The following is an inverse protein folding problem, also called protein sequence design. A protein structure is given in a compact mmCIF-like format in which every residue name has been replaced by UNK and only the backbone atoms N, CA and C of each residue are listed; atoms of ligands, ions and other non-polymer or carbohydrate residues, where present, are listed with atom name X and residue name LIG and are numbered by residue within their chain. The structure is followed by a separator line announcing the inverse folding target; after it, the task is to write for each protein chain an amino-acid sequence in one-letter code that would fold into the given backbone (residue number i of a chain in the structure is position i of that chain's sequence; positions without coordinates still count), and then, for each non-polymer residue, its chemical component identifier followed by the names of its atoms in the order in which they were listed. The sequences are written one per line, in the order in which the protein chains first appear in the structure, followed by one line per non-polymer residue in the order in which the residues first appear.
data_IF_389132259983
#
_entry.id   IF_389132259983
#
_cell.length_a   1.000
_cell.length_b   1.000
_cell.length_c   1.000
_cell.angle_alpha   90.00
_cell.angle_beta   90.00
_cell.angle_gamma   90.00
#
_symmetry.space_group_name_H-M   'P 1'
#
loop_
_entity.id
_entity.type
_entity.pdbx_description
1 polymer ?
#
# COMPACT_ATOMS: atom_id res chain seq x y z
N UNK A 1 19.21 -33.14 38.32
CA UNK A 1 19.26 -32.51 36.86
C UNK A 1 18.17 -31.73 36.28
N UNK A 2 18.46 -30.72 36.17
CA UNK A 2 17.84 -29.64 35.74
C UNK A 2 18.13 -29.29 34.50
N UNK A 3 17.43 -29.27 33.07
CA UNK A 3 17.30 -29.32 32.02
C UNK A 3 16.81 -27.91 31.91
N UNK A 4 17.49 -26.83 31.01
CA UNK A 4 17.91 -25.59 30.46
C UNK A 4 17.57 -26.14 29.01
N UNK A 5 16.35 -25.11 29.36
CA UNK A 5 15.76 -25.11 27.59
C UNK A 5 16.27 -23.86 26.77
N UNK A 6 17.15 -23.97 26.24
CA UNK A 6 17.45 -22.91 25.19
C UNK A 6 16.49 -22.05 24.43
N UNK A 7 16.76 -20.62 24.53
CA UNK A 7 15.38 -20.00 23.86
C UNK A 7 16.00 -20.10 21.99
N UNK A 8 14.98 -19.76 21.56
CA UNK A 8 14.99 -20.20 20.27
C UNK A 8 15.79 -19.03 19.13
N UNK A 9 17.05 -19.91 18.98
CA UNK A 9 17.84 -19.10 17.79
C UNK A 9 17.22 -19.05 16.61
N UNK A 10 16.77 -17.63 16.05
CA UNK A 10 16.50 -17.09 14.72
C UNK A 10 17.95 -17.42 13.87
N UNK A 11 17.77 -18.74 13.30
CA UNK A 11 18.46 -19.20 12.46
C UNK A 11 18.16 -18.29 11.36
N UNK A 12 18.88 -16.85 11.18
CA UNK A 12 19.16 -16.34 10.15
C UNK A 12 19.47 -17.32 9.21
N UNK A 13 18.57 -17.57 8.38
CA UNK A 13 19.04 -18.59 6.78
C UNK A 13 20.01 -17.65 5.74
N UNK A 14 21.37 -17.65 6.24
CA UNK A 14 22.33 -17.49 5.21
C UNK A 14 22.32 -18.27 4.08
N UNK A 15 21.39 -17.36 3.15
CA UNK A 15 20.84 -17.78 1.99
C UNK A 15 22.77 -17.30 0.89
N UNK A 16 23.17 -18.42 0.30
CA UNK A 16 23.96 -17.75 -0.50
C UNK A 16 23.99 -16.88 -1.18
N UNK A 17 24.90 -15.30 -1.38
CA UNK A 17 25.17 -14.66 -1.65
C UNK A 17 24.78 -14.38 -3.62
N UNK A 18 24.34 -14.01 -4.19
CA UNK A 18 24.13 -14.52 -5.83
C UNK A 18 25.80 -13.88 -6.04
N UNK A 19 25.98 -14.75 -6.51
CA UNK A 19 27.64 -13.97 -7.48
C UNK A 19 27.28 -12.88 -8.75
N UNK A 20 26.69 -12.63 -9.02
CA UNK A 20 25.64 -11.39 -10.02
C UNK A 20 24.50 -11.28 -9.37
N UNK A 21 24.69 -9.36 -8.77
CA UNK A 21 23.37 -9.01 -9.10
C UNK A 21 22.31 -8.90 -9.87
N UNK A 22 21.13 -8.70 -8.93
CA UNK A 22 19.71 -8.39 -9.91
C UNK A 22 19.64 -7.29 -10.50
N UNK A 23 19.56 -7.06 -12.11
CA UNK A 23 19.43 -5.83 -12.86
C UNK A 23 18.09 -5.04 -12.27
N UNK A 24 18.06 -4.12 -11.77
CA UNK A 24 16.75 -3.26 -10.76
C UNK A 24 16.73 -2.04 -11.87
N UNK A 25 15.28 -2.16 -11.88
CA UNK A 25 15.24 -0.29 -12.15
C UNK A 25 14.27 -0.14 -11.62
N UNK A 26 14.16 1.18 -11.21
CA UNK A 26 13.46 2.24 -10.40
C UNK A 26 11.98 2.92 -11.32
N UNK A 27 10.98 2.94 -11.32
CA UNK A 27 9.79 4.05 -11.77
C UNK A 27 9.18 4.42 -11.03
N UNK A 28 8.98 5.64 -11.19
CA UNK A 28 8.99 6.65 -10.06
C UNK A 28 9.83 6.86 -8.93
N UNK A 29 10.92 8.12 -9.55
CA UNK A 29 11.98 8.28 -8.32
C UNK A 29 12.12 9.33 -7.69
N UNK A 30 10.65 9.41 -7.35
CA UNK A 30 10.12 10.27 -5.86
C UNK A 30 10.32 9.87 -4.68
N UNK A 31 10.46 10.82 -3.44
CA UNK A 31 10.85 10.24 -2.00
C UNK A 31 10.70 8.36 -2.07
N UNK A 32 9.87 8.24 -2.21
CA UNK A 32 9.22 6.74 -2.09
C UNK A 32 9.91 5.79 -2.71
N UNK A 33 10.26 6.11 -3.83
CA UNK A 33 10.71 5.35 -4.86
C UNK A 33 12.32 5.05 -4.21
N UNK A 34 12.77 6.38 -4.13
CA UNK A 34 14.01 6.45 -3.39
C UNK A 34 14.38 5.19 -2.45
N UNK A 35 13.43 5.51 -1.16
CA UNK A 35 13.36 4.39 -0.34
C UNK A 35 13.32 3.06 -0.36
N UNK A 36 12.86 2.42 -1.12
CA UNK A 36 12.48 1.20 -1.41
C UNK A 36 13.87 0.90 -2.29
N UNK A 37 14.25 1.92 -3.39
CA UNK A 37 15.49 1.67 -3.92
C UNK A 37 16.98 1.53 -2.90
N UNK A 38 17.02 2.06 -1.61
CA UNK A 38 17.89 2.11 -0.98
C UNK A 38 17.85 0.77 -0.08
N UNK A 39 16.32 0.25 0.67
CA UNK A 39 16.56 -1.01 0.96
C UNK A 39 17.10 -2.45 0.13
N UNK A 40 16.98 -1.94 -1.64
CA UNK A 40 17.39 -2.92 -2.57
C UNK A 40 18.96 -2.35 -2.54
N UNK A 41 19.68 -1.61 -2.34
CA UNK A 41 20.67 -1.58 -2.66
C UNK A 41 21.50 -1.96 -1.08
N UNK A 42 21.07 -1.51 0.22
CA UNK A 42 21.27 -2.09 1.22
C UNK A 42 21.26 -3.78 1.81
N UNK A 43 20.65 -4.57 1.20
CA UNK A 43 20.31 -5.47 0.82
C UNK A 43 21.73 -6.47 0.16
N UNK A 44 22.46 -5.31 -0.56
CA UNK A 44 23.79 -5.99 -1.39
C UNK A 44 23.35 -6.69 -2.77
N UNK A 45 22.52 -7.52 -3.05
CA UNK A 45 22.00 -8.38 -4.26
C UNK A 45 21.59 -7.10 -5.37
N UNK A 46 21.40 -5.69 -5.78
CA UNK A 46 20.56 -5.46 -6.28
C UNK A 46 21.51 -4.26 -7.28
N UNK A 47 21.30 -4.37 -8.56
CA UNK A 47 22.33 -3.29 -9.33
C UNK A 47 21.77 -2.23 -10.12
N UNK A 48 21.68 -1.25 -9.88
CA UNK A 48 20.34 -0.29 -10.18
C UNK A 48 20.77 0.55 -11.64
N UNK A 49 20.28 -0.17 -12.72
CA UNK A 49 20.68 -0.01 -13.95
C UNK A 49 19.56 0.91 -15.04
N UNK A 50 19.01 1.30 -14.45
CA UNK A 50 17.76 1.88 -14.62
C UNK A 50 16.64 3.02 -13.77
N UNK A 51 16.98 4.19 -14.08
CA UNK A 51 15.82 5.07 -12.87
C UNK A 51 14.55 5.47 -14.44
N UNK A 52 13.36 5.79 -13.89
CA UNK A 52 12.44 6.46 -14.94
C UNK A 52 11.78 7.02 -14.03
N UNK A 53 11.27 8.43 -14.45
CA UNK A 53 10.21 9.42 -13.96
C UNK A 53 9.82 9.75 -15.14
N UNK A 54 8.74 10.65 -15.39
CA UNK A 54 8.43 12.13 -16.12
C UNK A 54 8.72 13.36 -15.53
N UNK A 55 9.28 13.68 -14.08
CA UNK A 55 10.42 14.43 -14.21
C UNK A 55 11.55 14.37 -13.95
N UNK A 56 11.88 15.03 -14.68
CA UNK A 56 13.47 15.44 -14.70
C UNK A 56 14.60 15.70 -14.08
N UNK A 57 13.98 16.61 -12.95
CA UNK A 57 14.36 17.19 -11.59
C UNK A 57 14.31 16.16 -10.57
N UNK A 58 13.64 14.83 -10.64
CA UNK A 58 12.98 13.72 -9.73
C UNK A 58 14.38 12.71 -10.05
N UNK A 59 14.86 12.34 -11.48
CA UNK A 59 15.72 11.80 -11.64
C UNK A 59 17.13 12.20 -11.74
N UNK A 60 17.34 13.53 -11.78
CA UNK A 60 18.90 14.29 -11.51
C UNK A 60 19.17 14.14 -9.92
N UNK A 61 17.58 14.36 -9.14
CA UNK A 61 18.24 14.24 -7.72
C UNK A 61 18.64 12.91 -7.08
N UNK A 62 18.04 12.16 -7.86
CA UNK A 62 17.60 10.50 -7.35
C UNK A 62 18.80 9.82 -7.98
N UNK A 63 19.69 10.49 -9.41
CA UNK A 63 20.55 9.85 -9.68
C UNK A 63 22.20 10.70 -8.92
N UNK A 64 22.26 11.64 -8.46
CA UNK A 64 22.92 12.10 -7.62
C UNK A 64 23.43 11.28 -6.49
N UNK A 65 22.32 10.97 -5.76
CA UNK A 65 21.77 10.69 -4.09
C UNK A 65 22.47 9.17 -4.59
N UNK A 66 22.16 8.29 -5.21
CA UNK A 66 22.43 7.00 -5.70
C UNK A 66 23.93 7.18 -5.92
N UNK A 67 24.81 8.04 -6.98
CA UNK A 67 25.72 8.10 -6.34
C UNK A 67 26.86 8.22 -5.69
N UNK A 68 26.01 8.90 -4.48
CA UNK A 68 27.25 9.03 -3.16
C UNK A 68 26.60 7.62 -2.81
N UNK A 69 26.08 6.81 -2.94
CA UNK A 69 25.99 5.49 -2.21
C UNK A 69 26.53 4.07 -2.80
N UNK A 70 26.77 4.11 -4.02
CA UNK A 70 26.56 3.14 -5.18
C UNK A 70 27.96 3.61 -6.07
N UNK A 71 28.65 2.75 -6.72
CA UNK A 71 29.30 2.89 -7.81
C UNK A 71 28.49 2.59 -9.52
N UNK A 72 27.08 2.62 -8.85
CA UNK A 72 26.52 2.05 -10.18
C UNK A 72 26.21 2.78 -11.49
N UNK A 73 25.67 3.20 -12.35
CA UNK A 73 25.56 4.03 -13.36
C UNK A 73 24.23 3.98 -14.28
N UNK A 74 22.94 4.14 -13.44
CA UNK A 74 21.86 3.84 -13.97
C UNK A 74 21.29 4.72 -15.43
N UNK A 75 20.92 4.39 -16.58
CA UNK A 75 20.30 5.40 -17.51
C UNK A 75 19.28 5.71 -16.87
N UNK A 76 19.05 6.91 -17.82
CA UNK A 76 17.88 7.57 -16.60
C UNK A 76 16.40 7.68 -18.45
N UNK A 77 15.34 7.48 -17.47
CA UNK A 77 14.13 7.60 -18.90
C UNK A 77 13.44 8.16 -18.33
N UNK A 78 12.04 8.76 -19.51
CA UNK A 78 11.26 9.56 -18.94
C UNK A 78 9.72 8.38 -19.40
N UNK A 79 10.00 7.20 -20.16
CA UNK A 79 8.92 6.73 -20.89
C UNK A 79 9.18 5.03 -20.16
N UNK A 80 8.83 4.67 -19.50
CA UNK A 80 8.75 2.84 -18.77
C UNK A 80 8.98 1.75 -19.68
N UNK A 81 8.02 2.14 -20.93
CA UNK A 81 7.93 1.21 -22.05
C UNK A 81 9.90 1.12 -22.66
N UNK A 82 10.25 1.95 -23.35
CA UNK A 82 11.95 2.32 -23.69
C UNK A 82 12.74 2.06 -22.37
N UNK A 83 12.87 2.01 -21.32
CA UNK A 83 13.53 1.09 -20.65
C UNK A 83 13.72 0.08 -20.10
N UNK A 84 12.22 -0.87 -20.74
CA UNK A 84 12.11 -2.29 -20.38
C UNK A 84 12.72 -3.11 -21.66
N UNK A 85 12.53 -2.17 -22.73
CA UNK A 85 12.50 -2.43 -24.01
C UNK A 85 14.71 -2.36 -23.46
N UNK A 86 14.75 -1.63 -23.50
CA UNK A 86 16.59 -1.22 -23.41
C UNK A 86 17.10 -2.55 -22.71
N UNK A 87 17.05 -1.99 -21.56
CA UNK A 87 17.50 -2.54 -20.11
C UNK A 87 16.93 -4.07 -20.15
N UNK A 88 16.06 -4.26 -19.66
CA UNK A 88 15.69 -5.63 -19.29
C UNK A 88 15.81 -6.32 -17.97
N UNK A 89 15.22 -5.18 -17.22
CA UNK A 89 15.88 -5.31 -15.46
C UNK A 89 14.94 -7.06 -15.40
N UNK A 90 15.78 -7.35 -14.46
CA UNK A 90 15.59 -8.64 -13.13
C UNK A 90 14.58 -8.27 -12.52
N UNK A 91 14.66 -7.31 -12.11
CA UNK A 91 13.60 -6.48 -10.70
C UNK A 91 13.57 -4.65 -11.65
N UNK A 92 11.71 -4.68 -11.37
CA UNK A 92 11.30 -3.60 -11.31
C UNK A 92 10.82 -2.86 -10.12
N UNK A 93 10.80 -1.92 -9.42
CA UNK A 93 10.31 -1.36 -8.75
C UNK A 93 9.33 -0.28 -9.32
N UNK A 94 7.77 -0.54 -8.84
CA UNK A 94 6.99 0.49 -9.15
C UNK A 94 6.42 1.49 -8.21
N UNK A 95 6.87 2.37 -8.01
CA UNK A 95 6.83 3.12 -6.91
C UNK A 95 6.30 4.75 -7.26
N UNK A 96 5.04 4.92 -8.63
CA UNK A 96 4.34 6.28 -9.60
C UNK A 96 3.19 6.13 -8.67
N UNK A 97 2.12 7.28 -8.51
CA UNK A 97 0.89 7.38 -8.20
C UNK A 97 0.22 5.87 -8.68
N UNK A 98 -1.08 5.90 -8.33
CA UNK A 98 -1.80 4.47 -7.95
C UNK A 98 -2.24 3.99 -9.26
N UNK A 99 -2.57 5.12 -9.81
CA UNK A 99 -3.25 5.09 -11.56
C UNK A 99 -1.89 4.72 -12.63
N UNK A 100 -0.96 4.38 -12.18
CA UNK A 100 0.48 3.87 -13.14
C UNK A 100 0.71 2.57 -12.61
N UNK A 101 0.35 2.39 -11.58
CA UNK A 101 0.79 0.55 -10.67
C UNK A 101 0.61 0.04 -11.63
N UNK A 102 -1.04 -0.34 -12.15
CA UNK A 102 -0.83 -1.23 -13.29
C UNK A 102 -0.39 -1.89 -14.44
N UNK A 103 -0.52 -0.63 -15.00
CA UNK A 103 0.50 -1.00 -16.15
C UNK A 103 1.42 -1.19 -16.37
N UNK A 104 2.58 -0.32 -15.61
CA UNK A 104 3.80 -0.62 -15.47
C UNK A 104 4.07 -1.79 -15.04
N UNK A 105 4.00 -2.45 -13.40
CA UNK A 105 3.71 -3.68 -13.13
C UNK A 105 3.12 -4.73 -14.33
N UNK A 106 2.45 -4.69 -15.07
CA UNK A 106 2.28 -5.40 -16.17
C UNK A 106 2.81 -5.68 -17.28
N UNK A 107 3.39 -4.52 -17.48
CA UNK A 107 4.24 -4.51 -18.82
C UNK A 107 5.77 -5.24 -17.96
N UNK A 108 6.23 -5.20 -17.13
CA UNK A 108 7.36 -5.26 -16.21
C UNK A 108 7.49 -6.94 -16.28
N UNK A 109 6.46 -7.51 -15.83
CA UNK A 109 6.25 -9.18 -15.96
C UNK A 109 6.05 -9.42 -16.94
N UNK A 110 5.37 -8.80 -17.81
CA UNK A 110 5.63 -9.32 -19.40
C UNK A 110 7.06 -9.41 -20.31
N UNK A 111 7.24 -8.43 -19.69
CA UNK A 111 8.72 -7.93 -20.13
C UNK A 111 9.71 -9.18 -19.33
N UNK A 112 9.44 -9.89 -18.09
CA UNK A 112 10.24 -11.09 -17.52
C UNK A 112 10.92 -10.71 -16.52
N UNK A 113 10.55 -9.54 -15.81
CA UNK A 113 11.05 -8.90 -14.75
C UNK A 113 10.27 -9.41 -13.18
N UNK A 114 10.62 -9.41 -12.13
CA UNK A 114 9.93 -9.08 -11.34
C UNK A 114 9.77 -8.31 -10.10
N UNK A 115 8.71 -8.17 -9.68
CA UNK A 115 7.94 -6.80 -9.54
C UNK A 115 8.01 -6.85 -7.96
N UNK A 116 8.12 -5.48 -7.50
CA UNK A 116 8.34 -4.71 -5.93
C UNK A 116 6.53 -3.22 -6.44
N UNK A 117 6.44 -3.74 -6.53
CA UNK A 117 4.89 -2.39 -6.64
C UNK A 117 4.39 -2.07 -5.26
N UNK A 118 4.41 -0.58 -5.15
CA UNK A 118 3.71 -0.16 -4.14
C UNK A 118 1.89 -0.38 -3.82
N UNK A 119 1.75 0.21 -2.50
CA UNK A 119 -0.09 -0.11 -2.32
C UNK A 119 -0.65 1.24 -2.37
N UNK A 120 -1.86 1.56 -2.73
CA UNK A 120 -2.81 0.51 -3.35
C UNK A 120 -1.95 -0.09 -4.85
N UNK A 121 -1.89 -1.39 -5.37
CA UNK A 121 -1.88 -1.74 -6.31
C UNK A 121 -2.43 -1.39 -7.54
N UNK A 122 -3.61 -0.94 -7.81
CA UNK A 122 -4.43 -0.49 -8.74
C UNK A 122 -5.52 0.77 -8.30
N UNK A 123 -5.82 1.17 -9.32
CA UNK A 123 -6.54 2.33 -9.00
C UNK A 123 -8.35 1.99 -9.13
N UNK A 124 -8.75 0.74 -9.82
CA UNK A 124 -9.50 -0.15 -9.73
C UNK A 124 -9.82 -1.41 -9.66
N UNK A 125 -10.88 -1.74 -9.37
CA UNK A 125 -10.57 -3.50 -9.27
C UNK A 125 -10.47 -4.19 -9.87
N UNK A 126 -11.10 -4.46 -11.39
CA UNK A 126 -10.35 -4.90 -12.41
C UNK A 126 -9.02 -4.69 -12.90
N UNK A 127 -8.58 -4.00 -12.89
CA UNK A 127 -6.96 -3.64 -12.64
C UNK A 127 -6.39 -4.31 -12.27
N UNK A 128 -6.62 -4.35 -10.57
CA UNK A 128 -5.77 -5.10 -9.65
C UNK A 128 -5.70 -7.06 -9.92
N UNK A 129 -7.45 -6.88 -10.70
CA UNK A 129 -7.56 -8.46 -11.45
C UNK A 129 -6.38 -9.13 -12.05
N UNK A 130 -5.92 -8.14 -13.67
CA UNK A 130 -5.69 -8.15 -14.52
C UNK A 130 -3.68 -8.44 -14.27
N UNK A 131 -3.47 -7.32 -12.57
CA UNK A 131 -2.20 -7.48 -12.34
C UNK A 131 -2.42 -9.09 -11.60
N UNK A 132 -2.87 -9.33 -11.19
CA UNK A 132 -2.64 -10.75 -10.34
C UNK A 132 -2.94 -11.81 -11.45
N UNK A 133 -3.32 -11.90 -12.49
CA UNK A 133 -3.92 -12.90 -13.82
C UNK A 133 -2.29 -12.58 -14.45
N UNK A 134 -1.71 -11.56 -14.79
CA UNK A 134 -0.07 -11.40 -15.22
C UNK A 134 0.77 -12.25 -14.88
N UNK A 135 0.51 -11.98 -12.95
CA UNK A 135 1.68 -12.89 -12.32
C UNK A 135 1.52 -14.11 -12.30
N UNK A 136 0.76 -14.61 -12.68
CA UNK A 136 0.30 -15.68 -11.95
C UNK A 136 0.71 -16.29 -13.90
N UNK A 137 0.19 -15.88 -14.58
CA UNK A 137 0.61 -16.53 -16.38
C UNK A 137 2.27 -16.05 -16.52
N UNK A 138 2.61 -15.49 -16.13
CA UNK A 138 3.99 -14.85 -16.57
C UNK A 138 5.31 -15.56 -15.41
N UNK A 139 4.60 -16.40 -14.47
CA UNK A 139 5.43 -17.15 -12.77
C UNK A 139 6.35 -16.26 -12.31
N UNK A 140 6.11 -14.86 -12.64
CA UNK A 140 6.95 -13.48 -12.09
C UNK A 140 6.48 -13.44 -10.37
N UNK A 141 7.57 -13.29 -9.32
CA UNK A 141 6.74 -12.76 -8.25
C UNK A 141 6.64 -11.11 -8.13
N UNK A 142 5.40 -10.89 -7.95
CA UNK A 142 5.06 -9.86 -8.12
C UNK A 142 4.51 -9.60 -6.03
N UNK A 143 5.59 -9.07 -5.49
CA UNK A 143 5.36 -8.20 -4.16
C UNK A 143 4.47 -6.79 -4.11
N UNK A 144 4.17 -6.44 -2.79
CA UNK A 144 3.00 -5.60 -2.80
C UNK A 144 4.06 -4.57 -1.50
N UNK A 145 3.83 -3.43 -1.41
CA UNK A 145 4.45 -2.01 -0.47
C UNK A 145 3.99 -2.73 0.95
N UNK A 146 3.25 -3.56 1.13
CA UNK A 146 2.56 -4.08 2.70
C UNK A 146 3.76 -4.34 4.14
N UNK A 147 4.80 -3.29 3.94
CA UNK A 147 5.52 -3.70 4.86
C UNK A 147 5.14 -4.15 6.08
N UNK A 148 4.03 -4.07 6.49
CA UNK A 148 3.08 -5.06 8.49
C UNK A 148 3.06 -6.08 8.19
N UNK A 149 3.05 -6.89 7.10
CA UNK A 149 3.01 -7.92 7.07
C UNK A 149 4.23 -8.97 7.63
N UNK A 150 5.34 -7.87 7.63
CA UNK A 150 6.57 -8.33 8.02
C UNK A 150 6.97 -7.88 9.25
N UNK A 151 6.83 -7.15 9.81
CA UNK A 151 7.08 -5.97 10.71
C UNK A 151 7.00 -6.90 12.19
N UNK A 152 8.03 -6.74 12.99
CA UNK A 152 7.79 -8.11 14.17
C UNK A 152 7.02 -7.77 15.10
N UNK A 153 6.38 -6.82 15.12
CA UNK A 153 5.81 -6.25 16.57
C UNK A 153 3.87 -6.48 15.61
N UNK A 154 3.57 -6.53 14.24
CA UNK A 154 2.55 -6.44 14.06
C UNK A 154 2.38 -7.95 13.67
N UNK A 155 3.56 -8.72 13.37
CA UNK A 155 3.36 -10.38 13.04
C UNK A 155 3.04 -11.02 14.66
N UNK A 156 3.87 -10.75 15.95
CA UNK A 156 3.53 -10.75 17.29
C UNK A 156 1.93 -10.40 17.25
N UNK A 157 1.60 -9.24 17.65
CA UNK A 157 0.41 -9.44 17.61
C UNK A 157 -0.97 -9.76 16.89
N UNK A 158 -1.01 -10.41 15.55
CA UNK A 158 -1.48 -11.62 14.83
C UNK A 158 -1.50 -12.34 15.70
N UNK A 159 -0.09 -12.98 16.03
CA UNK A 159 0.00 -14.20 17.03
C UNK A 159 -1.09 -14.30 18.39
N UNK A 160 -1.11 -12.98 18.59
CA UNK A 160 -1.50 -12.51 19.62
C UNK A 160 -3.26 -12.70 19.58
N UNK A 161 -3.55 -12.30 19.02
CA UNK A 161 -5.01 -12.35 18.14
C UNK A 161 -4.97 -13.43 17.98
N UNK A 162 -4.76 -14.38 17.13
CA UNK A 162 -4.99 -16.06 16.70
C UNK A 162 -5.10 -17.28 17.77
N UNK A 163 -3.97 -16.53 18.80
CA UNK A 163 -3.87 -17.35 19.81
C UNK A 163 -5.31 -17.71 20.89
N UNK A 164 -6.08 -16.73 20.61
CA UNK A 164 -7.38 -16.50 21.00
C UNK A 164 -7.63 -15.90 22.82
N UNK A 165 -6.24 -15.22 22.57
CA UNK A 165 -6.18 -14.82 23.98
C UNK A 165 -6.95 -13.43 24.28
N UNK A 166 -7.72 -12.87 22.93
CA UNK A 166 -8.74 -11.67 22.96
C UNK A 166 -10.32 -12.37 23.29
N UNK A 167 -10.36 -13.59 23.20
CA UNK A 167 -11.64 -14.21 23.03
C UNK A 167 -12.30 -13.74 21.54
N UNK A 168 -13.21 -14.35 21.52
CA UNK A 168 -13.98 -14.12 20.45
C UNK A 168 -13.86 -12.63 19.55
N UNK A 169 -13.17 -12.62 18.78
CA UNK A 169 -13.70 -10.94 18.28
C UNK A 169 -15.21 -10.88 16.92
N UNK A 170 -15.65 -10.11 17.40
CA UNK A 170 -17.00 -9.33 16.85
C UNK A 170 -17.01 -8.26 16.11
N UNK A 171 -15.82 -7.37 16.12
CA UNK A 171 -15.46 -6.02 15.48
C UNK A 171 -14.14 -5.65 15.39
N UNK A 172 -13.64 -5.17 14.36
CA UNK A 172 -12.48 -4.38 14.35
C UNK A 172 -12.80 -3.15 13.72
N UNK A 173 -11.97 -1.95 14.08
CA UNK A 173 -12.19 -0.77 14.13
C UNK A 173 -10.45 -0.13 13.31
N UNK A 174 -10.28 -0.19 12.00
CA UNK A 174 -9.08 1.03 11.12
C UNK A 174 -9.63 2.47 11.51
N UNK A 175 -8.48 3.35 11.31
CA UNK A 175 -9.29 4.48 11.86
C UNK A 175 -7.48 5.61 11.38
N UNK A 176 -8.18 6.84 10.71
CA UNK A 176 -7.02 8.14 10.84
C UNK A 176 -7.83 9.23 10.84
N UNK A 177 -7.21 10.02 11.90
CA UNK A 177 -7.11 11.39 11.93
C UNK A 177 -6.73 12.61 11.91
N UNK A 178 -6.58 12.82 11.30
CA UNK A 178 -5.44 14.69 10.82
C UNK A 178 -6.05 15.70 11.48
N UNK A 179 -5.20 16.39 12.37
CA UNK A 179 -5.61 17.66 12.52
C UNK A 179 -5.73 18.62 11.98
N UNK A 180 -6.19 18.77 10.76
CA UNK A 180 -6.39 19.72 9.65
C UNK A 180 -7.44 20.82 9.72
N UNK A 181 -7.71 21.87 8.62
CA UNK A 181 -8.49 22.65 8.78
C UNK A 181 -9.12 22.70 7.29
N UNK A 182 -10.22 23.82 7.09
CA UNK A 182 -11.03 24.01 5.42
C UNK A 182 -9.48 24.34 4.41
N UNK A 183 -8.22 24.73 4.98
CA UNK A 183 -7.40 25.15 3.62
C UNK A 183 -8.28 25.95 3.04
N UNK A 184 -7.02 26.51 1.36
CA UNK A 184 -7.87 27.09 0.46
C UNK A 184 -7.46 26.84 -0.41
N UNK A 185 -8.12 26.92 -2.05
CA UNK A 185 -7.93 26.06 -2.97
C UNK A 185 -6.33 27.01 -3.70
N UNK A 186 -6.29 25.89 -4.47
CA UNK A 186 -4.72 26.61 -4.96
C UNK A 186 -5.34 26.42 -6.36
N UNK A 187 -4.53 27.59 -7.41
CA UNK A 187 -4.77 27.94 -8.64
C UNK A 187 -4.11 26.95 -9.47
N UNK A 188 -4.91 26.69 -10.54
CA UNK A 188 -4.01 26.14 -11.61
C UNK A 188 -3.02 26.89 -12.35
N UNK A 189 -1.81 26.23 -12.27
CA UNK A 189 -0.43 26.61 -13.19
C UNK A 189 -0.52 26.04 -14.02
N UNK A 190 0.76 26.40 -15.26
CA UNK A 190 1.64 25.88 -16.29
C UNK A 190 2.68 24.26 -15.34
N UNK A 191 2.56 23.24 -16.15
CA UNK A 191 3.25 22.67 -15.54
C UNK A 191 4.33 22.76 -15.77
N UNK A 192 5.47 22.15 -14.94
CA UNK A 192 7.07 22.34 -14.86
C UNK A 192 7.94 22.58 -16.63
N UNK A 193 8.49 22.89 -16.77
CA UNK A 193 8.45 22.67 -18.20
C UNK A 193 9.78 21.00 -17.98
N UNK A 194 10.49 21.02 -16.72
CA UNK A 194 10.79 19.73 -16.82
C UNK A 194 10.48 18.04 -16.42
N UNK A 195 8.63 18.52 -16.65
CA UNK A 195 7.80 17.45 -16.51
C UNK A 195 6.99 16.90 -17.38
N UNK A 196 6.73 15.91 -18.12
CA UNK A 196 6.05 15.54 -19.00
C UNK A 196 4.40 15.50 -18.31
N UNK A 197 3.90 16.80 -18.28
CA UNK A 197 2.73 16.35 -17.48
C UNK A 197 1.19 15.52 -18.51
N UNK A 198 1.55 15.31 -19.65
CA UNK A 198 0.79 14.84 -19.79
C UNK A 198 1.46 12.95 -19.77
N UNK A 199 2.27 12.70 -19.69
CA UNK A 199 2.78 11.39 -19.22
C UNK A 199 2.46 11.48 -17.55
N UNK A 200 2.80 11.96 -17.17
CA UNK A 200 2.36 11.89 -15.69
C UNK A 200 0.39 11.57 -15.45
N UNK A 201 -0.26 12.21 -15.98
CA UNK A 201 -1.40 12.07 -16.11
C UNK A 201 -1.99 10.62 -17.11
N UNK A 202 -1.06 10.00 -18.10
CA UNK A 202 -1.37 9.19 -18.77
C UNK A 202 -2.44 8.16 -18.43
N UNK A 203 -3.23 7.00 -18.44
CA UNK A 203 -4.44 6.73 -18.33
C UNK A 203 -5.74 7.68 -17.89
N UNK A 204 -5.44 8.08 -16.71
CA UNK A 204 -6.24 8.77 -16.17
C UNK A 204 -6.83 10.13 -16.84
N UNK A 205 -7.53 10.86 -16.74
CA UNK A 205 -7.83 12.01 -16.89
C UNK A 205 -7.09 13.03 -17.19
N UNK A 206 -6.84 13.83 -18.23
CA UNK A 206 -5.72 15.05 -18.35
C UNK A 206 -6.44 16.10 -17.58
N UNK A 207 -6.46 16.41 -16.49
CA UNK A 207 -6.42 17.69 -15.85
C UNK A 207 -5.38 19.10 -16.20
N UNK A 208 -5.78 20.34 -15.72
CA UNK A 208 -4.67 21.17 -15.55
C UNK A 208 -3.74 21.07 -14.71
N UNK A 209 -2.73 21.19 -14.73
CA UNK A 209 -1.49 21.38 -13.53
C UNK A 209 -2.31 21.98 -12.14
N UNK A 210 -2.05 21.63 -11.09
CA UNK A 210 -2.24 22.11 -9.85
C UNK A 210 -1.66 21.47 -8.88
N UNK A 211 -0.83 22.58 -8.51
CA UNK A 211 0.59 22.02 -7.55
C UNK A 211 0.41 21.52 -6.19
N UNK A 212 -0.88 21.75 -5.86
CA UNK A 212 -1.81 20.83 -4.81
C UNK A 212 -1.72 19.09 -5.12
N UNK A 213 -1.39 18.80 -6.43
CA UNK A 213 -1.62 17.37 -7.09
C UNK A 213 0.14 16.50 -6.75
N UNK A 214 0.92 18.00 -7.34
CA UNK A 214 2.17 17.12 -7.08
C UNK A 214 3.31 17.98 -6.07
N UNK A 215 4.23 16.99 -5.45
CA UNK A 215 4.66 15.72 -5.43
C UNK A 215 3.64 14.68 -4.81
N UNK A 216 2.88 15.06 -3.79
CA UNK A 216 3.03 14.01 -3.16
C UNK A 216 0.72 14.22 -3.04
N UNK A 217 0.15 15.55 -3.46
CA UNK A 217 -1.29 15.60 -3.00
C UNK A 217 -2.03 14.92 -3.91
N UNK A 218 -1.42 14.33 -5.03
CA UNK A 218 -2.63 13.57 -5.85
C UNK A 218 -3.15 12.43 -5.68
N UNK A 219 -2.95 11.87 -4.34
CA UNK A 219 -3.71 10.76 -3.97
C UNK A 219 -5.28 11.07 -3.35
N UNK A 220 -5.69 12.70 -3.18
CA UNK A 220 -6.73 13.59 -3.10
C UNK A 220 -7.21 13.83 -4.44
N UNK A 221 -6.30 13.76 -5.14
CA UNK A 221 -7.72 13.64 -6.36
C UNK A 221 -8.35 12.21 -7.25
N UNK A 222 -9.30 12.13 -6.90
CA UNK A 222 -10.26 10.70 -7.41
C UNK A 222 -9.49 10.55 -8.93
N UNK A 223 -9.17 11.13 -9.41
CA UNK A 223 -8.67 10.60 -10.70
C UNK A 223 -7.66 9.81 -11.14
N UNK A 224 -6.32 10.06 -9.98
CA UNK A 224 -5.23 9.71 -9.41
C UNK A 224 -5.17 8.74 -8.62
N UNK A 225 -5.67 8.95 -7.20
CA UNK A 225 -5.84 8.09 -6.71
C UNK A 225 -7.23 7.89 -5.37
N UNK A 226 -7.37 7.26 -4.54
CA UNK A 226 -8.35 7.18 -3.71
C UNK A 226 -8.83 7.49 -2.46
N UNK A 227 -8.39 8.88 -2.27
CA UNK A 227 -8.01 9.41 -1.37
C UNK A 227 -7.85 8.78 0.14
N UNK A 228 -8.09 8.91 1.09
CA UNK A 228 -7.01 8.38 2.67
C UNK A 228 -7.60 7.05 2.72
N UNK A 229 -8.69 6.69 2.59
CA UNK A 229 -9.04 5.02 2.69
C UNK A 229 -8.27 4.44 1.18
N UNK A 230 -7.69 4.84 0.50
CA UNK A 230 -6.93 4.21 -0.67
C UNK A 230 -5.66 4.50 -0.41
N UNK A 231 -5.25 5.54 0.25
CA UNK A 231 -3.86 5.82 0.96
C UNK A 231 -2.99 5.05 1.81
N UNK A 232 -4.14 5.27 3.23
CA UNK A 232 -4.20 4.63 4.49
C UNK A 232 -4.93 3.46 4.81
N UNK A 233 -6.39 3.61 4.61
CA UNK A 233 -7.18 2.54 4.66
C UNK A 233 -6.40 1.00 4.35
N UNK A 234 -5.67 1.30 3.04
CA UNK A 234 -5.13 -0.25 2.85
C UNK A 234 -4.77 -0.94 3.54
N UNK A 235 -3.67 -0.39 4.07
CA UNK A 235 -2.63 -0.49 5.24
C UNK A 235 -3.40 -1.50 6.72
N UNK A 236 -4.44 -0.76 7.16
CA UNK A 236 -5.46 -1.44 8.27
C UNK A 236 -6.29 -2.38 7.95
N UNK A 237 -6.62 -2.49 6.09
CA UNK A 237 -7.72 -3.48 6.12
C UNK A 237 -6.69 -4.43 5.79
N UNK A 238 -5.11 -4.22 5.09
CA UNK A 238 -4.45 -5.25 5.13
C UNK A 238 -4.31 -6.18 6.55
N UNK A 239 -4.32 -5.54 7.60
CA UNK A 239 -3.94 -5.99 8.65
C UNK A 239 -5.52 -6.99 9.61
N UNK A 240 -6.30 -6.33 9.27
CA UNK A 240 -7.70 -6.92 9.67
C UNK A 240 -7.89 -8.20 8.59
N UNK A 241 -7.23 -8.61 7.51
CA UNK A 241 -7.67 -9.62 5.97
C UNK A 241 -6.15 -10.47 6.46
N UNK A 242 -4.98 -10.19 7.34
CA UNK A 242 -3.81 -11.14 7.67
C UNK A 242 -4.96 -11.54 9.06
N UNK A 243 -5.17 -10.81 10.06
CA UNK A 243 -5.93 -11.71 11.17
C UNK A 243 -6.48 -12.63 10.34
N UNK A 244 -7.86 -12.26 10.05
CA UNK A 244 -8.92 -13.17 9.83
C UNK A 244 -8.78 -14.02 8.68
N UNK A 245 -9.05 -15.16 8.34
CA UNK A 245 -9.06 -16.57 7.63
C UNK A 245 -10.45 -15.84 6.19
N UNK A 246 -10.81 -15.47 6.68
CA UNK A 246 -11.65 -14.52 5.63
C UNK A 246 -11.00 -13.67 4.64
N UNK A 247 -11.50 -14.05 2.85
CA UNK A 247 -10.71 -13.52 2.13
C UNK A 247 -11.36 -12.04 1.62
N UNK A 248 -12.56 -11.72 2.05
CA UNK A 248 -13.32 -10.67 1.29
C UNK A 248 -14.66 -10.40 2.33
N UNK A 249 -15.10 -8.99 2.40
CA UNK A 249 -16.39 -9.10 2.80
C UNK A 249 -17.62 -9.30 2.05
N UNK A 250 -18.40 -9.76 3.18
CA UNK A 250 -19.81 -10.63 2.02
C UNK A 250 -20.79 -8.95 1.78
N UNK A 251 -20.61 -7.77 2.21
CA UNK A 251 -21.10 -6.69 1.98
C UNK A 251 -20.65 -5.28 2.69
N UNK A 252 -20.73 -4.35 1.76
CA UNK A 252 -19.53 -2.68 2.19
C UNK A 252 -21.06 -2.15 2.10
N UNK A 253 -20.79 -0.76 3.28
CA UNK A 253 -21.57 0.19 3.39
C UNK A 253 -20.97 1.35 3.43
N UNK A 254 -21.02 2.67 2.79
CA UNK A 254 -19.55 4.04 2.96
C UNK A 254 -20.49 5.17 2.82
N UNK A 255 -20.46 6.29 3.94
CA UNK A 255 -21.13 7.48 4.11
C UNK A 255 -20.21 8.29 4.29
N UNK A 256 -20.11 9.67 4.05
CA UNK A 256 -18.84 10.45 4.12
C UNK A 256 -18.91 11.58 2.93
N UNK A 257 -18.02 12.54 3.05
CA UNK A 257 -18.30 13.16 1.85
C UNK A 257 -16.95 14.63 2.34
N UNK A 258 -17.30 15.88 1.29
CA UNK A 258 -16.64 17.20 1.54
C UNK A 258 -17.43 18.00 2.58
N UNK A 259 -17.16 18.19 4.05
CA UNK A 259 -18.15 19.15 4.29
C UNK A 259 -17.37 20.59 5.46
N UNK A 260 -16.15 19.88 5.13
CA UNK A 260 -14.74 21.16 5.65
C UNK A 260 -13.85 21.70 5.09
N UNK A 261 -13.20 20.82 3.91
CA UNK A 261 -12.27 21.02 3.25
C UNK A 261 -12.78 22.23 1.87
N UNK A 262 -11.86 23.21 1.97
CA UNK A 262 -12.48 23.85 0.65
C UNK A 262 -11.28 24.07 -0.17
N UNK A 263 -10.08 23.17 -0.05
CA UNK A 263 -9.18 23.01 -1.14
C UNK A 263 -9.37 22.75 -2.62
N UNK A 264 -8.56 22.57 -3.31
CA UNK A 264 -8.60 21.87 -4.62
C UNK A 264 -9.14 21.06 -5.23
N UNK A 265 -8.68 20.05 -4.26
CA UNK A 265 -9.06 18.17 -3.80
C UNK A 265 -10.26 18.00 -4.01
N UNK A 266 -10.27 16.68 -4.53
CA UNK A 266 -12.22 16.02 -4.41
C UNK A 266 -12.22 15.22 -3.89
N UNK A 267 -11.54 14.35 -3.17
CA UNK A 267 -11.62 13.14 -2.13
C UNK A 267 -12.38 13.83 -0.84
N UNK A 268 -13.35 12.50 -0.30
CA UNK A 268 -13.79 13.18 1.02
C UNK A 268 -12.72 13.27 2.04
N UNK A 269 -13.51 14.57 3.03
CA UNK A 269 -12.44 15.13 4.29
C UNK A 269 -13.33 14.20 5.55
N UNK A 270 -14.46 13.11 4.97
CA UNK A 270 -14.44 12.64 6.34
C UNK A 270 -15.08 11.25 5.75
N UNK A 271 -15.05 10.13 6.23
CA UNK A 271 -15.46 8.69 5.43
C UNK A 271 -15.50 7.69 6.78
N UNK A 272 -16.74 6.99 6.59
CA UNK A 272 -17.13 5.75 7.67
C UNK A 272 -17.40 4.65 6.65
N UNK A 273 -16.66 3.62 6.70
CA UNK A 273 -17.34 2.67 5.85
C UNK A 273 -17.45 1.19 7.08
N UNK A 274 -18.28 0.45 6.59
CA UNK A 274 -18.83 -0.70 7.48
C UNK A 274 -18.54 -1.85 6.47
N UNK A 275 -17.91 -3.27 6.40
CA UNK A 275 -17.50 -4.21 6.01
C UNK A 275 -18.07 -5.42 6.74
N UNK A 276 -19.23 -6.15 6.04
CA UNK A 276 -19.44 -6.78 7.00
C UNK A 276 -19.07 -8.11 6.38
N UNK A 277 -18.42 -9.13 7.32
CA UNK A 277 -17.85 -10.69 6.94
C UNK A 277 -18.78 -11.55 7.20
N UNK A 278 -18.04 -12.72 7.23
CA UNK A 278 -19.40 -13.91 7.98
C UNK A 278 -19.40 -13.68 9.67
N UNK A 279 -18.04 -13.40 10.24
CA UNK A 279 -17.95 -13.52 11.97
C UNK A 279 -18.26 -12.50 12.15
N UNK A 280 -17.70 -11.09 11.63
CA UNK A 280 -17.18 -9.70 12.23
C UNK A 280 -17.74 -8.61 11.66
N UNK A 281 -17.37 -7.59 12.11
CA UNK A 281 -17.89 -6.49 11.50
C UNK A 281 -16.46 -5.71 11.13
N UNK A 282 -15.85 -5.22 10.14
CA UNK A 282 -14.60 -4.19 10.46
C UNK A 282 -15.30 -3.05 9.62
N UNK A 283 -14.68 -2.09 10.25
CA UNK A 283 -15.35 -0.49 10.57
C UNK A 283 -14.05 0.44 9.85
N UNK A 284 -13.84 1.58 8.93
CA UNK A 284 -13.02 2.49 8.67
C UNK A 284 -13.77 3.41 9.21
N UNK A 285 -12.75 4.41 9.33
CA UNK A 285 -13.30 5.60 9.76
C UNK A 285 -12.21 6.73 9.50
N UNK A 286 -12.23 7.95 9.11
CA UNK A 286 -11.46 9.17 8.66
C UNK A 286 -12.40 10.42 8.97
N UNK A 287 -11.26 11.33 9.51
CA UNK A 287 -11.48 12.52 9.15
C UNK A 287 -9.94 13.39 9.25
N UNK A 288 -9.97 14.11 7.94
CA UNK A 288 -8.70 15.07 7.76
C UNK A 288 -8.87 16.93 8.48
N UNK A 289 -9.55 16.61 9.47
CA UNK A 289 -9.56 17.91 10.63
C UNK A 289 -10.30 17.23 11.72
N UNK A 290 -9.82 18.42 13.02
CA UNK A 290 -10.07 17.98 14.31
C UNK A 290 -9.01 17.42 15.02
N UNK A 291 -8.37 16.69 14.30
CA UNK A 291 -7.72 15.37 15.10
C UNK A 291 -8.50 14.34 15.73
N UNK A 292 -7.96 14.13 17.31
CA UNK A 292 -8.58 13.03 18.29
C UNK A 292 -8.08 13.53 19.11
N UNK A 293 -7.96 14.25 19.83
CA UNK A 293 -7.55 14.60 21.37
C UNK A 293 -8.23 14.09 22.37
N UNK A 294 -9.43 14.13 22.22
CA UNK A 294 -10.66 13.22 23.23
C UNK A 294 -9.90 11.70 23.60
N UNK A 295 -9.86 11.04 21.93
CA UNK A 295 -9.37 9.71 22.46
C UNK A 295 -8.43 9.15 22.42
N UNK A 296 -7.29 10.42 22.51
CA UNK A 296 -5.97 10.00 22.18
C UNK A 296 -5.43 10.53 23.33
N UNK A 297 -4.51 8.99 24.04
CA UNK A 297 -3.76 9.37 25.12
C UNK A 297 -1.94 9.73 24.57
N UNK A 298 -2.00 9.14 23.84
CA UNK A 298 -0.44 9.29 23.16
C UNK A 298 -0.52 10.26 21.52
N UNK A 299 0.21 10.88 21.19
CA UNK A 299 0.19 11.52 19.65
C UNK A 299 0.02 10.24 18.74
N UNK A 300 0.90 9.15 18.54
CA UNK A 300 0.78 8.11 17.88
C UNK A 300 -0.64 7.18 17.56
N UNK A 301 -1.22 7.30 18.49
CA UNK A 301 -2.89 6.96 18.43
C UNK A 301 -3.86 7.98 17.03
N UNK A 302 -3.05 8.29 16.20
CA UNK A 302 -3.69 9.13 15.36
C UNK A 302 -4.48 8.21 14.62
N UNK A 303 -4.22 6.97 14.23
CA UNK A 303 -4.03 6.16 13.57
C UNK A 303 -3.63 4.75 13.49
N UNK A 304 -4.57 4.01 13.52
CA UNK A 304 -4.11 2.13 13.97
C UNK A 304 -5.43 1.45 13.48
N UNK A 305 -5.71 0.06 14.32
CA UNK A 305 -6.79 -0.46 14.41
C UNK A 305 -6.94 -1.33 15.42
N UNK A 306 -8.39 -1.01 16.07
CA UNK A 306 -8.66 -1.92 16.78
C UNK A 306 -9.08 -3.28 16.91
N UNK A 307 -8.93 -4.53 18.00
CA UNK A 307 -9.66 -5.49 17.34
C UNK A 307 -10.37 -5.82 18.76
N UNK A 308 -11.72 -5.55 18.89
CA UNK A 308 -13.05 -5.79 20.00
C UNK A 308 -13.22 -7.26 20.47
N UNK A 309 -12.69 -8.14 21.11
CA UNK A 309 -13.23 -9.34 21.67
C UNK A 309 -13.81 -9.22 22.57
N UNK A 310 -14.27 -10.82 23.15
CA UNK A 310 -15.06 -10.96 24.66
C UNK A 310 -13.67 -11.00 25.78
N UNK A 311 -12.62 -11.19 25.68
CA UNK A 311 -11.49 -10.93 26.53
C UNK A 311 -11.10 -9.96 26.99
N UNK A 312 -11.44 -8.96 25.83
CA UNK A 312 -10.47 -7.27 25.67
C UNK A 312 -10.23 -6.54 24.51
N UNK A 313 -10.21 -5.87 24.23
CA UNK A 313 -9.34 -5.26 23.40
C UNK A 313 -7.83 -4.87 22.83
N UNK A 314 -7.17 -5.36 21.40
CA UNK A 314 -6.16 -5.02 21.19
C UNK A 314 -6.64 -4.06 20.17
N UNK A 315 -5.26 -2.70 20.34
CA UNK A 315 -4.82 -1.97 19.58
C UNK A 315 -3.58 -2.21 18.93
N UNK A 316 -3.37 -2.04 17.48
CA UNK A 316 -2.15 -2.17 17.05
C UNK A 316 -2.14 -0.85 16.18
N UNK A 317 -0.93 -0.03 16.79
CA UNK A 317 -0.70 1.58 16.29
C UNK A 317 0.22 1.40 14.94
N UNK A 318 0.82 2.85 14.32
CA UNK A 318 1.96 2.71 13.26
C UNK A 318 3.01 2.59 13.30
N UNK A 319 3.27 3.36 14.83
CA UNK A 319 4.85 3.56 15.42
C UNK A 319 4.90 3.14 17.13
N UNK A 320 3.94 2.93 17.59
CA UNK A 320 3.71 2.69 19.02
C UNK A 320 3.57 1.28 19.43
N UNK A 321 4.02 0.10 18.41
CA UNK A 321 3.35 -1.75 18.50
C UNK A 321 1.76 -2.07 19.01
N UNK A 322 1.81 -2.20 19.48
CA UNK A 322 0.47 -3.16 20.16
C UNK A 322 0.41 -3.28 21.73
N UNK A 323 -0.54 -2.50 21.76
CA UNK A 323 -1.19 -2.84 23.29
C UNK A 323 -2.85 -3.81 23.59
N UNK A 324 -2.70 -4.76 24.43
CA UNK A 324 -4.02 -5.49 24.32
C UNK A 324 -4.63 -4.91 26.00
N UNK A 325 -5.53 -4.35 26.10
CA UNK A 325 -6.52 -3.71 27.56
C UNK A 325 -7.37 -5.10 27.85
N UNK A 326 -7.44 -5.81 28.60
CA UNK A 326 -8.02 -6.31 29.12
C UNK A 326 -9.61 -6.27 29.47
N UNK A 327 -10.71 -7.31 29.48
CA UNK A 327 -11.81 -6.42 29.79
C UNK A 327 -12.02 -7.00 31.35
N UNK A 328 -11.28 -8.00 32.07
CA UNK A 328 -11.11 -8.11 33.11
C UNK A 328 -9.71 -6.93 33.71
N UNK A 329 -10.59 -5.56 34.22
CA UNK A 329 -9.51 -4.55 34.94
C UNK A 329 -8.69 -5.19 35.42
N UNK A 330 -8.59 -6.09 36.73
CA UNK A 330 -7.68 -6.76 37.57
C UNK A 330 -6.32 -7.26 37.30
N UNK A 331 -6.67 -7.75 35.63
CA UNK A 331 -5.64 -8.32 34.41
C UNK A 331 -4.64 -7.18 34.17
N UNK A 332 -3.53 -7.31 34.54
CA UNK A 332 -2.63 -6.34 33.82
C UNK A 332 -2.70 -6.05 32.37
N UNK A 333 -2.28 -4.91 31.83
CA UNK A 333 -2.37 -4.33 30.42
C UNK A 333 -1.07 -5.23 29.29
N UNK A 334 -1.31 -5.85 28.74
CA UNK A 334 0.06 -6.23 27.92
C UNK A 334 0.49 -5.54 26.66
N UNK A 335 1.62 -4.79 26.99
CA UNK A 335 2.06 -3.82 25.52
C UNK A 335 3.65 -4.51 25.05
N UNK A 336 3.69 -4.45 23.49
CA UNK A 336 4.79 -4.82 22.45
C UNK A 336 5.51 -3.68 21.70
N UNK A 337 6.41 -2.71 22.45
CA UNK A 337 7.13 -1.89 21.15
C UNK A 337 7.08 -2.15 19.85
N UNK A 338 6.71 -1.16 19.04
CA UNK A 338 7.23 -1.35 17.53
C UNK A 338 9.34 -1.37 17.24
N UNK A 339 9.33 -2.51 16.39
CA UNK A 339 10.11 -2.10 16.17
C UNK A 339 10.82 -2.14 14.49
N UNK A 340 10.93 -0.80 14.35
CA UNK A 340 11.14 -0.10 13.17
C UNK A 340 12.54 0.05 12.54
N UNK A 341 12.69 0.32 11.34
CA UNK A 341 14.08 0.34 10.78
C UNK A 341 14.17 2.09 10.62
N UNK A 342 15.31 2.34 10.45
CA UNK A 342 15.23 3.81 10.33
C UNK A 342 16.14 3.90 9.06
N UNK A 343 15.94 5.29 8.34
CA UNK A 343 15.23 6.59 8.68
C UNK A 343 13.67 6.52 8.73
N UNK A 344 13.11 5.88 7.94
CA UNK A 344 12.00 5.90 7.22
C UNK A 344 10.25 5.13 8.16
N UNK A 345 10.85 4.95 9.68
CA UNK A 345 10.04 4.23 10.25
C UNK A 345 9.43 2.65 9.58
N UNK A 346 9.96 2.28 8.83
CA UNK A 346 8.97 0.82 8.65
C UNK A 346 9.98 -0.04 8.34
N UNK A 347 9.45 -1.26 7.96
CA UNK A 347 10.13 -2.48 7.54
C UNK A 347 10.55 -2.86 6.20
N UNK A 348 11.17 -1.86 4.82
CA UNK A 348 11.05 -2.05 3.90
C UNK A 348 12.48 -3.13 3.45
N UNK A 349 13.14 -3.15 4.65
CA UNK A 349 14.54 -3.96 4.56
C UNK A 349 14.27 -5.57 4.84
N UNK A 350 13.03 -5.99 5.43
CA UNK A 350 13.02 -7.45 5.78
C UNK A 350 12.00 -7.88 4.97
N UNK A 351 10.80 -7.18 4.57
CA UNK A 351 10.41 -6.97 3.01
C UNK A 351 10.70 -7.08 1.96
N UNK A 352 12.12 -6.57 1.49
CA UNK A 352 12.49 -6.74 0.33
C UNK A 352 13.47 -8.22 0.80
N UNK A 353 14.09 -8.04 1.72
CA UNK A 353 14.57 -9.73 1.99
C UNK A 353 13.29 -10.97 1.54
N UNK A 354 12.53 -10.59 2.32
CA UNK A 354 11.28 -11.39 1.67
C UNK A 354 11.24 -11.90 0.26
N UNK A 355 11.13 -10.83 -0.78
CA UNK A 355 10.96 -10.33 -1.80
C UNK A 355 12.13 -11.27 -2.39
N UNK A 356 13.40 -11.23 -2.09
CA UNK A 356 14.54 -11.99 -2.92
C UNK A 356 14.74 -13.34 -2.63
N UNK A 357 14.19 -13.69 -1.59
CA UNK A 357 14.03 -15.12 -1.19
C UNK A 357 12.35 -15.91 -1.75
N UNK A 358 11.85 -15.21 -1.88
CA UNK A 358 10.44 -15.47 -3.23
C UNK A 358 11.07 -15.73 -4.11
N UNK A 359 11.94 -14.63 -4.87
CA UNK A 359 12.63 -14.56 -6.36
C UNK A 359 13.73 -16.16 -6.43
N UNK A 360 14.49 -16.69 -5.24
CA UNK A 360 15.55 -17.35 -5.45
C UNK A 360 14.38 -19.31 -4.95
N UNK A 361 13.49 -18.73 -4.25
CA UNK A 361 12.79 -20.46 -4.43
C UNK A 361 11.29 -20.12 -5.25
N UNK A 362 10.89 -19.89 -5.77
CA UNK A 362 9.61 -19.79 -6.01
C UNK A 362 8.58 -19.63 -5.48
N UNK A 363 8.59 -19.57 -3.97
CA UNK A 363 7.65 -19.00 -3.47
C UNK A 363 7.05 -18.01 -3.18
N UNK A 364 5.80 -18.00 -2.95
CA UNK A 364 4.99 -16.43 -3.01
C UNK A 364 5.37 -15.58 -1.51
N UNK A 365 5.87 -14.71 -1.70
CA UNK A 365 6.01 -13.70 -1.04
C UNK A 365 5.34 -13.47 0.33
N UNK A 366 5.21 -12.88 1.57
CA UNK A 366 4.34 -12.43 2.69
C UNK A 366 3.41 -11.63 1.82
N UNK A 367 4.20 -10.39 1.34
CA UNK A 367 2.74 -9.72 0.57
C UNK A 367 2.92 -9.70 -0.83
N UNK A 368 2.02 -10.91 -1.46
CA UNK A 368 1.97 -11.83 -2.35
C UNK A 368 0.81 -10.44 -3.34
N UNK A 369 1.20 -10.46 -4.60
CA UNK A 369 -0.01 -9.61 -5.03
C UNK A 369 -1.12 -9.34 -5.10
N UNK A 370 -1.60 -11.15 -4.58
CA UNK A 370 -3.14 -11.42 -4.96
C UNK A 370 -4.06 -11.14 -3.50
N UNK A 371 -2.79 -10.67 -2.33
CA UNK A 371 -2.95 -10.31 -0.89
C UNK A 371 -3.06 -8.62 -1.20
N UNK A 372 -2.59 -8.26 -1.74
CA UNK A 372 -2.29 -6.76 -2.13
C UNK A 372 -3.29 -6.14 -2.99
N UNK A 373 -4.37 -7.25 -3.63
CA UNK A 373 -5.23 -7.18 -4.67
C UNK A 373 -6.70 -7.26 -3.29
N UNK A 374 -6.59 -7.89 -2.44
CA UNK A 374 -7.70 -8.03 -1.82
C UNK A 374 -7.80 -6.89 -1.11
N UNK A 375 -6.75 -6.44 -0.18
CA UNK A 375 -6.21 -5.71 0.95
C UNK A 375 -6.95 -3.92 -0.06
N UNK A 376 -6.54 -3.54 -1.44
CA UNK A 376 -6.99 -3.41 -1.95
C UNK A 376 -8.07 -2.28 -2.89
N UNK A 377 -8.74 -4.00 -2.43
CA UNK A 377 -9.80 -4.07 -2.91
C UNK A 377 -11.55 -3.69 -1.62
N UNK A 378 -10.94 -3.98 -0.34
CA UNK A 378 -11.78 -3.43 0.78
C UNK A 378 -11.93 -1.78 0.43
N UNK A 379 -10.33 -1.17 0.26
CA UNK A 379 -10.54 0.22 -0.13
C UNK A 379 -11.73 0.58 -1.33
N UNK A 380 -11.42 0.13 -1.98
CA UNK A 380 -12.15 0.09 -3.51
C UNK A 380 -13.77 -0.03 -3.55
N UNK A 381 -13.90 -0.84 -2.66
CA UNK A 381 -15.35 -1.45 -2.58
C UNK A 381 -16.08 -0.08 -1.42
N UNK A 382 -14.93 0.12 -0.54
CA UNK A 382 -15.77 1.26 0.29
C UNK A 382 -15.84 2.78 -0.70
N UNK A 383 -14.76 2.88 -1.28
CA UNK A 383 -15.08 4.08 -2.42
C UNK A 383 -16.22 4.27 -3.28
N UNK A 384 -16.29 2.74 -3.64
CA UNK A 384 -17.15 2.26 -4.91
C UNK A 384 -18.99 2.84 -3.93
N UNK A 385 -18.95 2.38 -2.88
CA UNK A 385 -20.38 2.02 -1.96
C UNK A 385 -20.84 3.75 -1.28
N UNK A 386 -19.62 4.61 -1.26
CA UNK A 386 -19.97 5.77 -1.18
C UNK A 386 -19.90 6.63 -2.41
N UNK A 387 -19.93 6.43 -3.80
CA UNK A 387 -19.76 6.75 -5.00
C UNK A 387 -21.17 6.73 -5.30
N UNK A 388 -21.70 5.42 -5.25
CA UNK A 388 -23.09 5.18 -5.26
C UNK A 388 -24.02 5.60 -4.54
N UNK A 389 -23.67 5.74 -3.37
CA UNK A 389 -24.41 6.21 -2.03
C UNK A 389 -25.14 5.07 -1.71
N UNK A 390 -25.31 4.03 -1.51
CA UNK A 390 -25.90 2.63 -0.91
C UNK A 390 -25.31 1.72 -0.89
N UNK A 391 -25.99 0.33 0.00
CA UNK A 391 -24.56 -0.66 0.04
C UNK A 391 -24.80 -1.44 -1.17
N UNK A 392 -23.14 -2.80 -1.43
CA UNK A 392 -23.15 -3.39 -2.16
C UNK A 392 -23.23 -4.10 -1.72
N UNK A 393 -23.34 -5.38 -2.38
CA UNK A 393 -22.86 -6.88 -2.15
C UNK A 393 -21.23 -7.02 -2.66
N UNK A 394 -20.79 -8.40 -2.39
CA UNK A 394 -19.44 -8.65 -2.49
C UNK A 394 -19.06 -9.74 -2.74
N UNK A 395 -19.27 -10.88 -3.94
CA UNK A 395 -18.93 -12.23 -4.10
C UNK A 395 -17.49 -12.46 -4.03
N UNK A 396 -16.79 -11.71 -4.13
CA UNK A 396 -14.87 -11.75 -4.24
C UNK A 396 -14.47 -11.88 -5.52
N UNK A 397 -15.05 -11.48 -6.63
CA UNK A 397 -15.10 -11.23 -7.87
C UNK A 397 -16.09 -10.07 -8.27
N UNK A 398 -17.17 -10.30 -8.13
CA UNK A 398 -18.05 -8.99 -8.79
C UNK A 398 -19.13 -8.67 -7.85
N UNK A 399 -20.27 -7.74 -8.17
CA UNK A 399 -21.25 -7.24 -7.43
C UNK A 399 -22.30 -8.29 -7.87
N UNK A 400 -22.95 -9.20 -6.85
CA UNK A 400 -23.82 -10.09 -7.86
C UNK A 400 -25.16 -8.84 -8.11
N UNK A 401 -26.02 -9.45 -9.16
CA UNK A 401 -26.82 -9.11 -9.68
C UNK A 401 -27.37 -7.13 -9.82
N UNK A 402 -25.90 -6.55 -10.00
CA UNK A 402 -25.83 -5.07 -9.80
C UNK A 402 -24.98 -4.52 -11.37
N UNK A 403 -25.64 -4.55 -12.10
CA UNK A 403 -24.74 -4.16 -13.57
C UNK A 403 -23.94 -2.74 -13.75
N UNK A 404 -24.97 -1.86 -12.72
CA UNK A 404 -24.58 -0.56 -12.53
C UNK A 404 -23.31 -0.50 -11.91
N UNK A 405 -23.33 -1.07 -10.53
CA UNK A 405 -21.54 -1.06 -9.96
C UNK A 405 -20.15 -1.74 -10.52
N UNK A 406 -21.51 -3.00 -11.18
CA UNK A 406 -20.02 -4.15 -11.80
C UNK A 406 -19.74 -2.83 -12.82
N UNK A 407 -19.84 -2.25 -13.68
CA UNK A 407 -19.47 -1.28 -14.56
C UNK A 407 -18.06 -0.28 -14.09
N UNK A 408 -18.36 -0.08 -12.25
CA UNK A 408 -17.53 0.77 -11.96
C UNK A 408 -16.40 -0.13 -11.34
N UNK A 409 -15.96 -1.23 -11.53
CA UNK A 409 -15.21 -2.14 -11.18
C UNK A 409 -13.65 -1.70 -12.19
N UNK A 410 -13.94 -0.96 -13.19
CA UNK A 410 -13.14 -0.50 -14.32
C UNK A 410 -13.65 1.24 -14.61
N UNK A 411 -12.61 1.35 -15.21
CA UNK A 411 -12.65 2.75 -15.84
C UNK A 411 -12.24 3.18 -17.29
N UNK A 412 -12.79 4.11 -18.06
CA UNK A 412 -11.96 4.35 -18.77
C UNK A 412 -10.80 4.71 -19.01
N UNK A 413 -9.56 4.68 -20.16
CA UNK A 413 -8.62 4.74 -20.26
C UNK A 413 -8.35 6.03 -21.53
N UNK A 414 -7.39 6.78 -21.32
CA UNK A 414 -7.25 8.37 -22.18
C UNK A 414 -6.70 7.92 -23.12
N UNK A 415 -6.98 8.16 -24.16
CA UNK A 415 -6.02 8.48 -25.34
C UNK A 415 -5.69 6.92 -26.31
N UNK A 416 -4.64 6.77 -26.44
CA UNK A 416 -3.89 5.27 -26.76
C UNK A 416 -3.85 4.24 -25.95
N UNK A 417 -3.69 4.55 -24.27
CA UNK A 417 -3.89 3.78 -23.37
C UNK A 417 -4.50 2.73 -22.96
N UNK A 418 -4.18 1.31 -23.71
CA UNK A 418 -5.64 0.58 -22.89
C UNK A 418 -5.62 -0.17 -21.59
N UNK A 419 -6.74 -0.48 -21.73
CA UNK A 419 -7.36 -0.93 -20.07
C UNK A 419 -6.43 -2.31 -19.89
N UNK A 420 -5.45 -3.03 -18.53
CA UNK A 420 -5.34 -4.13 -19.07
C UNK A 420 -6.50 -5.31 -18.79
N UNK A 421 -6.35 -6.20 -19.36
CA UNK A 421 -7.12 -7.47 -18.99
C UNK A 421 -6.57 -8.89 -18.57
#
# INVERSE_FOLDING_TARGET
ATLVTDPLQVRAFITPKRAQKYRTAVVGTGWWGGNIMLSAIQAGESQIVALCDVDTRQLKKTSEDLSKLTSDKPKLYRDYREMLAKEKPEIVIVATPDHWHPLIAIAAMQAGANVYVEKPISHTINEGKAMVHTARQTGKICQVGLHRRISPHNVSGMDFLKSGKAGKIGMARAFVYYAGGPGQPTPNEEAPKEMDWNMWCGPAPLRAFNPAMHPRGWRNFLDYGNGVLGDWGVHWMDQILFWTEEKYPRKVYSTGGRAILQTSTDAPDHQVATFEFENFTAVWEQRTFAGNRAEKTHPDQAVGVYFYGTEGTLHIGWLDGWTFYPADKNKPVIHEEAKLNKPDDQNIAELWANFLSSIKTGKLPVADIEIGHRSTNMALLGMLSLKLGRSIAWDGSQIPNDPEANKLLSRAYRGDWHYPT
#
